data_IF_767179570521
#
_entry.id   IF_767179570521
#
_cell.length_a   1.000
_cell.length_b   1.000
_cell.length_c   1.000
_cell.angle_alpha   90.00
_cell.angle_beta   90.00
_cell.angle_gamma   90.00
#
_symmetry.space_group_name_H-M   'P 1'
#
loop_
_entity.id
_entity.type
_entity.pdbx_description
1 polymer ?
#
# COMPACT_ATOMS: atom_id res chain seq x y z
N UNK A 1 -2.56 -8.67 -13.39
CA UNK A 1 -1.56 -7.97 -14.10
C UNK A 1 -1.31 -7.00 -14.77
N UNK A 2 -1.52 -6.71 -15.69
CA UNK A 2 -1.68 -5.28 -16.96
C UNK A 2 -2.03 -4.16 -15.68
N UNK A 3 -3.30 -4.65 -15.03
CA UNK A 3 -3.55 -3.37 -14.79
C UNK A 3 -2.54 -2.72 -13.29
N UNK A 4 -2.27 -3.80 -12.70
CA UNK A 4 -1.05 -3.11 -11.09
C UNK A 4 0.12 -2.68 -11.90
N UNK A 5 0.94 -3.08 -13.59
CA UNK A 5 2.36 -2.72 -13.54
C UNK A 5 1.56 -1.54 -14.58
N UNK A 6 0.65 -0.84 -15.09
CA UNK A 6 -0.04 0.29 -15.28
C UNK A 6 0.12 1.42 -14.25
N UNK A 7 -0.87 0.60 -13.54
CA UNK A 7 -0.70 2.13 -12.29
C UNK A 7 0.70 2.09 -11.48
N UNK A 8 1.98 1.07 -11.01
CA UNK A 8 2.94 1.48 -11.15
C UNK A 8 3.59 2.04 -12.33
N UNK A 9 3.67 2.00 -13.48
CA UNK A 9 4.13 2.96 -14.62
C UNK A 9 4.17 4.32 -14.75
N UNK A 10 2.66 4.52 -13.94
CA UNK A 10 1.89 6.01 -14.15
C UNK A 10 2.43 6.59 -12.75
N UNK A 11 2.31 5.86 -12.18
CA UNK A 11 2.79 5.99 -10.35
C UNK A 11 4.55 6.71 -10.59
N UNK A 12 5.04 5.83 -11.22
CA UNK A 12 6.36 6.14 -11.24
C UNK A 12 6.66 7.83 -12.17
N UNK A 13 5.91 7.87 -13.62
CA UNK A 13 6.20 8.72 -13.82
C UNK A 13 5.27 9.83 -13.45
N UNK A 14 4.43 9.99 -12.58
CA UNK A 14 4.27 11.04 -12.27
C UNK A 14 5.08 11.56 -11.15
N UNK A 15 5.67 10.89 -10.08
CA UNK A 15 6.28 11.19 -8.78
C UNK A 15 7.38 11.53 -9.88
N UNK A 16 8.14 11.23 -10.83
CA UNK A 16 9.59 11.70 -11.63
C UNK A 16 9.01 13.12 -11.57
N UNK A 17 7.82 14.14 -12.09
CA UNK A 17 7.34 15.05 -12.71
C UNK A 17 6.70 15.94 -11.00
N UNK A 18 7.21 15.22 -9.78
CA UNK A 18 7.15 16.10 -9.17
C UNK A 18 6.04 15.50 -8.12
N UNK A 19 4.71 15.12 -8.20
CA UNK A 19 3.71 14.81 -7.84
C UNK A 19 3.99 13.76 -7.10
N UNK A 20 3.27 13.95 -5.44
CA UNK A 20 2.96 12.78 -4.83
C UNK A 20 1.96 11.76 -4.70
N UNK A 21 2.49 10.39 -5.11
CA UNK A 21 0.69 9.88 -5.80
C UNK A 21 0.92 8.75 -4.64
N UNK A 22 -0.23 8.68 -4.77
CA UNK A 22 -1.21 7.36 -3.41
C UNK A 22 -1.72 6.32 -4.66
N UNK A 23 -1.55 5.33 -4.77
CA UNK A 23 -2.08 3.84 -5.30
C UNK A 23 -2.99 3.31 -3.90
N UNK A 24 -4.14 3.35 -4.61
CA UNK A 24 -4.71 2.23 -3.30
C UNK A 24 -5.89 1.01 -4.93
N UNK A 25 -4.98 -0.11 -4.69
CA UNK A 25 -5.55 -1.08 -5.56
C UNK A 25 -5.07 -2.43 -4.81
N UNK A 26 -5.94 -3.59 -5.01
CA UNK A 26 -5.20 -4.73 -4.47
C UNK A 26 -4.20 -5.31 -5.52
N UNK A 27 -3.18 -5.66 -5.08
CA UNK A 27 -1.96 -6.01 -6.16
C UNK A 27 -1.60 -7.11 -5.02
N UNK A 28 -2.01 -8.62 -5.16
CA UNK A 28 -2.12 -9.63 -4.80
C UNK A 28 -0.58 -10.40 -5.18
N UNK A 29 0.24 -9.98 -5.81
CA UNK A 29 1.51 -10.54 -6.44
C UNK A 29 2.61 -10.01 -5.62
N UNK A 30 3.14 -10.68 -4.20
CA UNK A 30 3.78 -9.89 -3.82
C UNK A 30 5.10 -9.64 -4.83
N UNK A 31 5.72 -10.44 -5.58
CA UNK A 31 6.69 -9.82 -6.08
C UNK A 31 6.34 -8.69 -7.62
N UNK A 32 5.58 -8.47 -7.80
CA UNK A 32 5.28 -7.77 -8.77
C UNK A 32 5.45 -6.10 -7.62
N UNK A 33 4.94 -6.20 -6.51
CA UNK A 33 4.97 -5.03 -5.36
C UNK A 33 6.73 -5.15 -4.90
N UNK A 34 7.62 -6.23 -4.79
CA UNK A 34 9.36 -5.93 -4.55
C UNK A 34 9.30 -5.53 -5.41
N UNK A 35 9.05 -6.17 -6.73
CA UNK A 35 10.25 -5.59 -8.03
C UNK A 35 9.82 -3.44 -8.22
N UNK A 36 8.71 -3.41 -7.59
CA UNK A 36 8.43 -1.90 -7.86
C UNK A 36 9.13 -1.15 -6.73
N UNK A 37 8.91 -1.68 -5.27
CA UNK A 37 9.58 -1.32 -4.23
C UNK A 37 11.50 -1.10 -4.46
N UNK A 38 11.71 -2.01 -5.27
CA UNK A 38 13.38 -2.16 -6.18
C UNK A 38 13.57 -1.04 -6.80
N UNK A 39 12.84 -0.60 -7.75
CA UNK A 39 12.79 0.13 -8.98
C UNK A 39 12.63 1.50 -8.16
N UNK A 40 11.67 2.01 -7.32
CA UNK A 40 11.64 3.33 -6.39
C UNK A 40 12.50 3.49 -5.77
N UNK A 41 13.04 2.43 -4.99
CA UNK A 41 13.99 2.88 -3.40
C UNK A 41 13.19 3.32 -2.73
N UNK A 42 13.54 4.30 -1.73
CA UNK A 42 13.29 4.96 -0.95
C UNK A 42 12.05 5.86 -1.35
N UNK A 43 11.83 6.17 -2.63
CA UNK A 43 11.20 6.88 -2.60
C UNK A 43 9.41 6.00 -2.63
N UNK A 44 9.12 5.20 -2.24
CA UNK A 44 7.77 4.41 -2.44
C UNK A 44 7.69 3.78 -0.70
N UNK A 45 6.53 4.07 -0.37
CA UNK A 45 6.20 3.42 1.10
C UNK A 45 5.06 2.25 0.71
N UNK A 46 5.02 1.38 1.18
CA UNK A 46 4.10 0.08 0.83
C UNK A 46 3.67 0.12 2.47
N UNK A 47 2.22 0.28 1.92
CA UNK A 47 0.90 0.31 3.74
C UNK A 47 0.02 -0.69 3.44
N UNK A 48 0.61 -1.71 4.23
CA UNK A 48 -0.14 -3.34 4.25
C UNK A 48 -1.90 -3.07 5.05
N UNK A 49 -3.14 -2.75 4.54
CA UNK A 49 -4.03 -2.56 5.57
C UNK A 49 -4.83 -3.57 5.58
N UNK A 50 -5.08 -4.43 6.60
CA UNK A 50 -5.44 -5.50 6.83
C UNK A 50 -6.66 -5.28 7.72
N UNK A 51 -7.94 -6.43 8.08
CA UNK A 51 -8.72 -6.34 9.58
C UNK A 51 -8.89 -8.14 9.58
N UNK A 52 -9.15 -8.30 10.58
CA UNK A 52 -9.65 -9.52 11.03
C UNK A 52 -11.50 -9.47 11.17
N UNK A 53 -11.73 -7.82 11.44
CA UNK A 53 -13.48 -7.76 11.19
C UNK A 53 -14.07 -8.58 9.99
N UNK A 54 -15.27 -9.68 10.50
CA UNK A 54 -16.00 -9.34 9.27
C UNK A 54 -17.18 -8.54 8.92
N UNK A 55 -16.93 -8.44 7.26
CA UNK A 55 -17.47 -6.87 7.09
C UNK A 55 -18.83 -7.92 5.64
N UNK A 56 -19.76 -7.33 5.23
CA UNK A 56 -20.66 -7.77 4.30
C UNK A 56 -19.50 -7.85 3.00
N UNK A 57 -18.61 -8.24 2.88
CA UNK A 57 -17.59 -7.93 1.74
C UNK A 57 -16.57 -8.87 1.34
N UNK A 58 -17.19 -9.99 2.45
CA UNK A 58 -16.22 -11.34 2.43
C UNK A 58 -16.40 -12.19 1.20
N UNK A 59 -17.41 -12.10 0.30
CA UNK A 59 -17.26 -12.31 -1.43
C UNK A 59 -16.72 -11.90 -2.26
N UNK A 60 -16.00 -10.23 -1.79
CA UNK A 60 -15.23 -10.02 -2.98
C UNK A 60 -13.54 -9.83 -2.05
N UNK A 61 -13.24 -10.67 -1.31
CA UNK A 61 -12.00 -10.64 -0.67
C UNK A 61 -10.88 -11.11 -2.15
N UNK A 62 -10.03 -10.86 -2.34
CA UNK A 62 -9.08 -11.31 -3.64
C UNK A 62 -8.66 -12.94 -2.87
N UNK A 63 -8.52 -14.06 -3.32
CA UNK A 63 -8.10 -15.10 -3.18
C UNK A 63 -6.89 -15.23 -3.35
N UNK A 64 -6.12 -16.10 -3.08
CA UNK A 64 -4.58 -15.90 -3.33
C UNK A 64 -3.65 -14.56 -3.46
N UNK A 65 -4.30 -13.65 -2.02
CA UNK A 65 -3.26 -12.39 -1.75
C UNK A 65 -2.16 -12.62 -0.45
N UNK A 66 -0.77 -12.37 -1.63
CA UNK A 66 0.27 -12.60 -0.78
C UNK A 66 0.78 -11.36 -0.03
N UNK A 67 0.93 -11.62 1.37
CA UNK A 67 0.94 -10.92 2.05
C UNK A 67 2.57 -9.77 2.22
N UNK A 68 2.93 -9.03 2.41
CA UNK A 68 4.26 -8.45 2.33
C UNK A 68 4.82 -8.71 3.21
N UNK A 69 6.17 -9.40 3.36
CA UNK A 69 7.06 -9.53 4.00
C UNK A 69 8.22 -8.77 4.95
N UNK A 70 8.59 -8.04 4.18
CA UNK A 70 9.79 -7.09 4.08
C UNK A 70 9.60 -5.20 3.82
N UNK A 71 10.10 -4.77 4.75
CA UNK A 71 9.86 -2.81 4.35
C UNK A 71 8.70 -2.49 3.91
N UNK A 72 7.81 -2.68 4.56
CA UNK A 72 6.10 -2.30 4.67
C UNK A 72 6.03 -1.97 6.20
N UNK A 73 4.55 -0.68 6.15
CA UNK A 73 4.13 -0.46 7.21
C UNK A 73 2.69 -1.01 7.64
N UNK A 74 2.98 -1.99 8.37
CA UNK A 74 1.70 -2.48 8.91
C UNK A 74 0.35 -2.16 9.60
N UNK A 75 -0.81 -1.95 9.11
CA UNK A 75 -2.42 -1.14 9.54
C UNK A 75 -3.11 -1.99 9.88
N UNK A 76 -2.85 -2.69 10.73
CA UNK A 76 -4.31 -4.01 11.57
C UNK A 76 -5.10 -2.47 11.94
N UNK A 77 -6.56 -2.72 11.51
CA UNK A 77 -7.46 -2.00 11.50
C UNK A 77 -8.48 -2.68 12.48
N UNK A 78 -8.47 -3.66 12.86
CA UNK A 78 -9.29 -4.84 13.90
C UNK A 78 -10.07 -4.12 14.67
N UNK A 79 -9.19 -3.12 15.19
CA UNK A 79 -9.45 -2.71 16.95
C UNK A 79 -9.27 -0.96 16.85
N UNK A 80 -9.58 -0.32 15.23
CA UNK A 80 -9.27 0.94 15.76
C UNK A 80 -10.01 1.64 14.96
N UNK A 81 -10.45 2.83 15.16
CA UNK A 81 -11.42 3.39 14.36
C UNK A 81 -10.76 4.07 13.29
N UNK A 82 -11.85 4.58 12.32
CA UNK A 82 -10.94 5.84 10.86
C UNK A 82 -9.95 6.73 11.36
N UNK A 83 -9.91 7.54 12.37
CA UNK A 83 -9.47 8.52 12.62
C UNK A 83 -7.84 7.90 13.19
N UNK A 84 -8.15 7.04 14.20
CA UNK A 84 -6.89 6.00 14.88
C UNK A 84 -6.03 5.34 13.95
N UNK A 85 -6.61 5.05 12.82
CA UNK A 85 -5.46 4.47 11.60
C UNK A 85 -5.06 5.45 11.04
N UNK A 86 -5.92 6.74 10.66
CA UNK A 86 -5.19 7.70 9.89
C UNK A 86 -3.86 8.79 10.50
N UNK A 87 -4.19 8.69 12.03
CA UNK A 87 -3.82 9.35 13.00
C UNK A 87 -2.40 8.30 12.65
N UNK A 88 -2.38 7.54 12.97
CA UNK A 88 -1.06 6.10 12.91
C UNK A 88 -0.08 6.33 11.31
N UNK A 89 -0.97 6.77 10.55
CA UNK A 89 -0.71 6.50 9.42
C UNK A 89 0.23 8.03 8.92
N UNK A 90 0.17 8.99 9.27
CA UNK A 90 0.24 10.25 9.17
C UNK A 90 1.35 10.49 9.95
N UNK A 91 2.02 9.88 11.09
CA UNK A 91 2.67 9.78 12.01
C UNK A 91 3.63 9.13 11.60
N UNK A 92 3.78 7.57 11.28
CA UNK A 92 4.58 7.03 10.60
C UNK A 92 4.85 7.60 8.85
N UNK A 93 4.47 8.68 7.82
CA UNK A 93 4.98 9.17 6.71
C UNK A 93 5.70 10.38 7.47
N UNK A 94 5.37 11.37 7.98
CA UNK A 94 6.15 12.23 8.58
C UNK A 94 7.61 12.02 9.35
N UNK A 95 7.54 10.79 10.63
CA UNK A 95 8.84 10.06 10.90
C UNK A 95 9.76 10.00 9.56
N UNK A 96 9.33 9.50 8.56
CA UNK A 96 9.84 9.03 7.46
C UNK A 96 10.15 10.20 6.27
N UNK A 97 9.85 11.48 6.82
CA UNK A 97 10.22 12.12 6.18
C UNK A 97 9.35 12.28 4.56
N UNK A 98 7.72 11.37 4.39
CA UNK A 98 7.32 11.44 3.07
C UNK A 98 6.07 12.27 3.15
N UNK A 99 6.01 13.20 4.40
CA UNK A 99 4.76 14.19 4.40
C UNK A 99 5.99 15.68 4.77
#
# INVERSE_FOLDING_TARGET
VQNIKNAQLLSFFLNAKGCDVVVSLVSPYKELREEFKNECGESIVEIYVHTNRKRNREEFKVQGYEAPELNFFDMDTTSETPIQSFTKLIHFLKDTNKL
#
